data_IF_494001247507
#
_entry.id   IF_494001247507
#
_cell.length_a   1.000
_cell.length_b   1.000
_cell.length_c   1.000
_cell.angle_alpha   90.00
_cell.angle_beta   90.00
_cell.angle_gamma   90.00
#
_symmetry.space_group_name_H-M   'P 1'
#
loop_
_entity.id
_entity.type
_entity.pdbx_description
1 polymer ?
#
# COMPACT_ATOMS: atom_id res chain seq x y z
N UNK A 1 14.66 11.41 0.33
CA UNK A 1 14.40 13.14 0.41
C UNK A 1 14.79 14.01 1.80
N UNK A 2 15.95 15.01 1.60
CA UNK A 2 15.87 15.72 3.12
C UNK A 2 15.09 17.06 2.77
N UNK A 3 15.33 18.01 3.80
CA UNK A 3 14.48 19.68 3.67
C UNK A 3 15.06 20.09 2.43
N UNK A 4 16.98 20.36 2.09
CA UNK A 4 17.25 21.18 0.99
C UNK A 4 16.97 20.21 -0.36
N UNK A 5 16.57 19.02 -0.42
CA UNK A 5 15.94 18.94 -1.48
C UNK A 5 14.57 19.55 -2.04
N UNK A 6 13.96 19.25 -0.63
CA UNK A 6 12.50 19.85 -0.66
C UNK A 6 12.73 21.37 -1.20
N UNK A 7 13.27 22.21 -0.54
CA UNK A 7 13.73 23.86 -1.16
C UNK A 7 13.96 24.05 -2.61
N UNK A 8 14.90 23.14 -2.90
CA UNK A 8 15.51 23.28 -4.61
C UNK A 8 14.21 21.95 -5.55
N UNK A 9 13.36 21.82 -4.89
CA UNK A 9 12.22 21.43 -5.68
C UNK A 9 12.78 19.71 -6.51
N UNK A 10 13.61 19.31 -6.31
CA UNK A 10 14.60 18.06 -6.42
C UNK A 10 13.23 16.80 -6.53
N UNK A 11 13.41 16.23 -8.10
CA UNK A 11 12.92 15.40 -8.52
C UNK A 11 13.90 14.10 -7.78
N UNK A 12 13.12 13.09 -7.15
CA UNK A 12 13.75 11.75 -6.94
C UNK A 12 13.59 10.50 -7.30
N UNK A 13 13.72 9.64 -8.13
CA UNK A 13 13.22 8.30 -8.24
C UNK A 13 12.62 7.51 -7.18
N UNK A 14 11.61 7.21 -7.52
CA UNK A 14 11.10 6.05 -6.44
C UNK A 14 9.84 5.07 -6.99
N UNK A 15 9.39 4.18 -6.04
CA UNK A 15 8.62 2.90 -6.40
C UNK A 15 7.48 3.33 -5.90
N UNK A 16 6.16 3.11 -6.75
CA UNK A 16 4.83 3.45 -6.29
C UNK A 16 4.04 2.14 -5.90
N UNK A 17 2.76 2.28 -5.71
CA UNK A 17 2.14 0.74 -4.68
C UNK A 17 1.90 -0.53 -5.46
N UNK A 18 1.73 -0.05 -6.77
CA UNK A 18 1.17 -0.37 -8.51
C UNK A 18 2.76 -1.55 -8.60
N UNK A 19 4.03 -1.18 -8.15
CA UNK A 19 4.96 -1.81 -8.29
C UNK A 19 5.45 -1.42 -9.74
N UNK A 20 5.40 0.14 -9.37
CA UNK A 20 5.98 0.29 -10.74
C UNK A 20 7.17 1.65 -10.73
N UNK A 21 8.48 1.91 -10.96
CA UNK A 21 9.35 2.57 -10.82
C UNK A 21 9.13 3.76 -11.89
N UNK A 22 9.31 4.82 -10.77
CA UNK A 22 9.21 6.29 -11.27
C UNK A 22 10.08 6.70 -11.50
N UNK A 23 10.80 7.17 -12.62
CA UNK A 23 12.08 8.10 -13.10
C UNK A 23 11.59 9.52 -13.13
N UNK A 24 12.21 10.54 -12.90
CA UNK A 24 11.93 11.78 -13.42
C UNK A 24 12.80 12.26 -14.45
N UNK A 25 12.38 12.49 -15.61
CA UNK A 25 13.15 13.31 -16.26
C UNK A 25 12.88 14.67 -16.99
N UNK A 26 12.80 15.54 -17.68
CA UNK A 26 13.14 16.91 -17.91
C UNK A 26 11.51 17.28 -18.47
N UNK A 27 10.37 16.06 -18.75
CA UNK A 27 9.34 16.27 -19.45
C UNK A 27 8.46 15.77 -18.28
N UNK A 28 8.46 15.00 -18.09
CA UNK A 28 7.79 14.34 -17.19
C UNK A 28 8.42 12.99 -16.23
N UNK A 29 7.78 11.98 -16.75
CA UNK A 29 8.55 10.83 -15.68
C UNK A 29 8.93 9.59 -17.02
N UNK A 30 9.35 8.97 -17.17
CA UNK A 30 9.46 7.82 -17.01
C UNK A 30 8.63 6.02 -16.32
N UNK A 31 8.14 5.21 -16.56
CA UNK A 31 7.57 4.51 -15.92
C UNK A 31 8.18 2.95 -16.11
N UNK A 32 8.48 2.14 -15.31
CA UNK A 32 9.52 1.32 -15.41
C UNK A 32 8.70 0.22 -14.44
N UNK A 33 8.33 -1.21 -15.09
CA UNK A 33 7.78 -2.07 -14.04
C UNK A 33 9.04 -2.90 -13.53
N UNK A 34 8.76 -2.82 -11.99
CA UNK A 34 9.75 -3.31 -10.79
C UNK A 34 9.85 -5.22 -11.35
N UNK A 35 8.46 -5.60 -11.85
CA UNK A 35 8.61 -6.93 -12.34
C UNK A 35 10.09 -7.47 -13.31
N UNK A 36 11.00 -7.93 -12.84
CA UNK A 36 11.84 -8.30 -14.22
C UNK A 36 13.61 -7.25 -14.05
N UNK A 37 12.69 -6.05 -13.27
CA UNK A 37 14.21 -4.72 -13.01
C UNK A 37 14.23 -4.75 -11.82
N UNK A 38 14.47 -5.79 -11.03
CA UNK A 38 14.56 -5.31 -9.19
C UNK A 38 16.08 -5.02 -8.94
N UNK A 39 16.83 -5.32 -9.79
CA UNK A 39 18.30 -5.14 -9.62
C UNK A 39 18.30 -3.60 -10.10
N UNK A 40 17.76 -3.48 -11.07
CA UNK A 40 18.00 -2.01 -11.82
C UNK A 40 17.08 -1.16 -10.70
N UNK A 41 15.98 -0.99 -9.77
CA UNK A 41 15.13 -0.75 -9.15
C UNK A 41 15.83 -0.49 -7.91
N UNK A 42 16.87 -1.65 -7.21
CA UNK A 42 17.96 -1.00 -5.96
C UNK A 42 18.63 -0.53 -6.32
N UNK A 43 19.46 -0.57 -7.34
CA UNK A 43 20.59 0.29 -7.89
C UNK A 43 19.94 1.73 -7.63
N UNK A 44 18.91 1.94 -8.33
CA UNK A 44 18.24 3.34 -8.48
C UNK A 44 17.36 3.97 -7.53
N UNK A 45 17.11 3.39 -6.35
CA UNK A 45 16.66 3.26 -4.90
C UNK A 45 17.47 3.82 -4.10
N UNK A 46 18.47 2.58 -3.83
CA UNK A 46 19.50 2.86 -3.04
C UNK A 46 19.38 1.58 -1.92
N UNK A 47 18.24 0.60 -2.34
CA UNK A 47 17.71 -0.54 -1.57
C UNK A 47 18.13 -1.30 -1.61
N UNK A 48 18.25 -2.66 -0.80
CA UNK A 48 18.84 -3.59 -0.90
C UNK A 48 17.88 -4.68 -2.11
N UNK A 49 18.34 -5.39 -2.82
CA UNK A 49 17.57 -6.44 -3.68
C UNK A 49 16.34 -6.88 -2.68
N UNK A 50 17.26 -7.88 -1.86
CA UNK A 50 15.89 -8.16 -0.49
C UNK A 50 15.03 -7.83 -0.67
N UNK A 51 15.31 -6.12 0.13
CA UNK A 51 13.73 -5.46 0.29
C UNK A 51 13.33 -5.44 -0.78
N UNK A 52 13.34 -4.99 -1.91
CA UNK A 52 12.95 -4.78 -3.15
C UNK A 52 11.78 -6.45 -3.85
N UNK A 53 12.75 -7.33 -3.41
CA UNK A 53 11.82 -8.97 -3.83
C UNK A 53 10.72 -9.07 -2.42
N UNK A 54 11.21 -8.63 -0.87
CA UNK A 54 10.62 -8.75 -0.41
C UNK A 54 8.87 -7.86 0.09
N UNK A 55 9.30 -6.42 -1.13
CA UNK A 55 7.95 -5.76 -1.09
C UNK A 55 7.38 -6.42 -2.13
N UNK A 56 7.47 -6.61 -3.22
CA UNK A 56 7.10 -7.20 -4.32
C UNK A 56 5.92 -8.43 -4.01
N UNK A 57 6.58 -9.13 -3.74
CA UNK A 57 6.30 -10.51 -2.91
C UNK A 57 4.89 -10.09 -1.87
N UNK A 58 4.67 -9.09 -0.90
CA UNK A 58 4.08 -8.73 -0.43
C UNK A 58 2.75 -8.14 -1.04
N UNK A 59 3.39 -7.30 -1.74
CA UNK A 59 2.10 -5.94 -2.60
C UNK A 59 1.10 -7.18 -3.66
N UNK A 60 2.11 -8.13 -4.19
CA UNK A 60 1.31 -8.98 -5.19
C UNK A 60 0.45 -9.86 -4.35
N UNK A 61 0.99 -10.35 -3.06
CA UNK A 61 0.07 -11.07 -2.32
C UNK A 61 -1.17 -10.24 -1.70
N UNK A 62 -1.16 -8.88 -1.30
CA UNK A 62 -2.18 -8.23 -1.20
C UNK A 62 -3.17 -7.60 -2.04
N UNK A 63 -2.61 -7.96 -3.46
CA UNK A 63 -3.56 -7.90 -4.24
C UNK A 63 -4.76 -8.95 -4.66
N UNK A 64 -3.84 -9.72 -5.00
CA UNK A 64 -4.94 -11.70 -4.71
C UNK A 64 -5.16 -11.83 -3.59
N UNK A 65 -5.06 -11.56 -2.23
CA UNK A 65 -5.60 -11.91 -1.13
C UNK A 65 -6.19 -11.09 -0.22
N UNK A 66 -6.07 -9.75 -0.60
CA UNK A 66 -6.76 -8.84 0.18
C UNK A 66 -5.39 -8.36 0.96
N UNK A 67 -5.54 -6.91 1.79
CA UNK A 67 -4.62 -6.73 2.84
C UNK A 67 -5.26 -7.59 4.04
N UNK A 68 -3.96 -7.87 4.58
CA UNK A 68 -3.96 -7.87 5.89
C UNK A 68 -4.57 -6.75 7.28
N UNK A 69 -5.15 -6.82 8.11
CA UNK A 69 -5.41 -5.85 8.75
C UNK A 69 -6.55 -5.17 8.62
N UNK A 70 -7.76 -5.15 7.94
CA UNK A 70 -8.64 -5.41 7.76
C UNK A 70 -9.77 -6.34 9.14
N UNK A 71 -10.01 -5.84 10.30
CA UNK A 71 -10.81 -6.46 10.62
C UNK A 71 -12.18 -7.11 10.77
N UNK A 72 -12.82 -6.36 9.85
CA UNK A 72 -14.12 -6.41 9.54
C UNK A 72 -14.86 -5.48 8.13
N UNK A 73 -14.45 -5.88 6.93
CA UNK A 73 -15.41 -5.64 6.21
C UNK A 73 -16.72 -5.99 6.13
N UNK A 74 -17.44 -5.14 5.83
CA UNK A 74 -19.18 -5.10 6.24
C UNK A 74 -19.78 -4.09 4.87
N UNK A 75 -20.33 -4.93 3.75
CA UNK A 75 -21.37 -4.31 3.02
C UNK A 75 -22.61 -4.33 3.42
N UNK A 76 -22.84 -2.77 3.78
CA UNK A 76 -24.80 -2.52 4.19
C UNK A 76 -25.85 -2.78 2.82
N UNK A 77 -26.73 -3.59 3.13
CA UNK A 77 -28.18 -3.96 2.49
C UNK A 77 -28.90 -3.01 2.74
N UNK A 78 -30.11 -3.05 2.86
CA UNK A 78 -31.24 -2.43 2.57
C UNK A 78 -31.64 -1.91 4.24
N UNK A 79 -30.33 -2.22 5.34
CA UNK A 79 -30.50 -2.40 7.03
C UNK A 79 -29.74 -1.00 7.08
N UNK A 80 -30.57 -0.45 8.61
CA UNK A 80 -30.10 0.53 8.83
C UNK A 80 -28.54 0.43 9.82
N UNK A 81 -27.92 1.70 10.02
CA UNK A 81 -26.30 1.63 10.29
C UNK A 81 -26.56 0.43 11.65
N UNK A 82 -27.63 0.89 12.51
CA UNK A 82 -28.01 0.28 14.34
C UNK A 82 -28.10 -0.88 13.85
N UNK A 83 -29.04 -1.58 13.10
CA UNK A 83 -29.22 -2.77 12.51
C UNK A 83 -27.96 -3.78 12.11
N UNK A 84 -27.23 -2.99 11.45
CA UNK A 84 -25.45 -3.69 11.28
C UNK A 84 -25.23 -3.95 12.38
N UNK A 85 -24.68 -2.51 13.22
CA UNK A 85 -23.79 -2.64 14.39
C UNK A 85 -24.08 -4.07 14.82
N UNK A 86 -25.31 -3.75 15.39
CA UNK A 86 -25.82 -4.27 16.20
C UNK A 86 -26.45 -6.03 15.83
N UNK A 87 -26.06 -6.62 14.64
CA UNK A 87 -26.07 -7.87 13.92
C UNK A 87 -24.43 -8.42 14.21
N UNK A 88 -23.71 -7.12 13.83
CA UNK A 88 -22.21 -7.21 14.12
C UNK A 88 -21.79 -7.78 15.42
N UNK A 89 -22.21 -7.13 16.47
CA UNK A 89 -21.65 -7.06 18.12
C UNK A 89 -22.06 -8.41 18.24
N UNK A 90 -23.28 -8.82 17.68
CA UNK A 90 -23.70 -10.25 18.40
C UNK A 90 -22.89 -11.38 17.56
N UNK A 91 -22.15 -10.66 16.32
CA UNK A 91 -21.34 -12.31 15.91
C UNK A 91 -20.12 -12.03 16.16
N UNK A 92 -20.06 -11.36 16.62
CA UNK A 92 -18.48 -11.54 16.77
C UNK A 92 -17.83 -10.79 18.44
N UNK A 93 -17.56 -11.47 19.15
CA UNK A 93 -16.78 -10.86 20.66
C UNK A 93 -15.61 -9.82 20.72
N UNK A 94 -15.12 -9.89 19.58
CA UNK A 94 -13.79 -8.58 19.01
C UNK A 94 -14.45 -7.15 18.54
N UNK A 95 -15.85 -7.89 17.88
CA UNK A 95 -16.20 -6.48 17.34
C UNK A 95 -17.03 -5.60 18.25
N UNK A 96 -17.59 -6.19 19.16
CA UNK A 96 -18.28 -5.70 20.15
C UNK A 96 -17.60 -5.23 21.39
N UNK A 97 -16.19 -5.82 21.73
CA UNK A 97 -15.16 -5.18 22.60
C UNK A 97 -14.72 -3.77 21.85
N UNK A 98 -14.75 -3.57 20.43
CA UNK A 98 -14.15 -2.18 19.99
C UNK A 98 -15.03 -1.46 20.02
N UNK A 99 -16.42 -1.64 20.17
CA UNK A 99 -17.14 -0.52 20.06
C UNK A 99 -17.50 -0.07 21.89
N UNK A 100 -17.02 -0.78 22.88
CA UNK A 100 -16.77 -0.16 23.87
C UNK A 100 -15.55 0.15 24.60
N UNK A 101 -14.40 0.83 23.17
CA UNK A 101 -12.97 0.92 24.18
C UNK A 101 -13.14 2.41 23.82
#
# INVERSE_FOLDING_TARGET
>A
MDYEDLKKNVRKPGVNKRLVMIVPNREGHEEIPVEGNEEYVSKLTGTSISTVLSRERLLLRRRLTGHTGVFLKYELGDETFEEAIAKLSKRSKFFRRALDA
#
